data_IF_344355012090
#
_entry.id   IF_344355012090
#
_cell.length_a   1.000
_cell.length_b   1.000
_cell.length_c   1.000
_cell.angle_alpha   90.00
_cell.angle_beta   90.00
_cell.angle_gamma   90.00
#
_symmetry.space_group_name_H-M   'P 1'
#
loop_
_entity.id
_entity.type
_entity.pdbx_description
1 polymer ?
#
# COMPACT_ATOMS: atom_id res chain seq x y z
N UNK A 1 40.26 -48.52 -15.43
CA UNK A 1 40.50 -47.04 -15.40
C UNK A 1 39.63 -46.74 -16.46
N UNK A 2 37.94 -47.11 -15.51
CA UNK A 2 36.87 -46.25 -16.61
C UNK A 2 36.86 -44.86 -15.93
N UNK A 3 36.76 -43.70 -17.33
CA UNK A 3 36.82 -42.87 -16.92
C UNK A 3 35.60 -41.99 -16.54
N UNK A 4 35.17 -41.67 -15.63
CA UNK A 4 34.06 -40.95 -14.97
C UNK A 4 34.12 -39.62 -14.20
N UNK A 5 34.09 -38.85 -16.26
CA UNK A 5 33.78 -37.26 -15.94
C UNK A 5 32.56 -37.35 -16.52
N UNK A 6 31.37 -37.73 -15.71
CA UNK A 6 30.07 -36.82 -16.17
C UNK A 6 30.40 -35.84 -15.99
N UNK A 7 30.32 -34.85 -17.09
CA UNK A 7 29.79 -33.55 -16.74
C UNK A 7 28.31 -33.42 -16.64
N UNK A 8 28.41 -33.18 -15.41
CA UNK A 8 26.98 -32.30 -14.80
C UNK A 8 26.87 -30.88 -15.57
N UNK A 9 26.21 -30.95 -16.29
CA UNK A 9 25.91 -29.51 -16.98
C UNK A 9 24.65 -29.56 -16.06
N UNK A 10 25.22 -28.29 -14.91
CA UNK A 10 23.95 -27.74 -13.98
C UNK A 10 23.28 -26.76 -14.86
N UNK A 11 22.40 -27.41 -14.79
CA UNK A 11 21.16 -27.03 -15.35
C UNK A 11 20.78 -25.46 -14.30
N UNK A 12 21.22 -24.25 -14.92
CA UNK A 12 20.92 -22.94 -14.74
C UNK A 12 19.11 -22.53 -14.36
N UNK A 13 19.09 -22.04 -13.44
CA UNK A 13 17.37 -22.26 -13.04
C UNK A 13 17.93 -20.26 -13.05
N UNK A 14 16.25 -19.87 -13.14
CA UNK A 14 16.03 -18.29 -13.72
C UNK A 14 14.61 -18.02 -12.86
N UNK A 15 15.08 -16.94 -11.98
CA UNK A 15 13.76 -16.55 -11.14
C UNK A 15 14.00 -15.16 -11.17
N UNK A 16 12.61 -14.79 -11.64
CA UNK A 16 12.14 -13.01 -12.31
C UNK A 16 11.21 -12.10 -10.56
N UNK A 17 10.99 -11.80 -10.11
CA UNK A 17 10.84 -11.25 -9.23
C UNK A 17 10.44 -9.95 -9.16
N UNK A 18 9.02 -9.22 -9.59
CA UNK A 18 8.89 -8.23 -9.41
C UNK A 18 8.03 -7.58 -8.71
N UNK A 19 8.20 -6.01 -7.95
CA UNK A 19 7.45 -5.50 -7.10
C UNK A 19 6.94 -5.23 -8.34
N UNK A 20 5.60 -4.34 -7.91
CA UNK A 20 4.49 -3.62 -8.53
C UNK A 20 4.42 -2.24 -8.75
N UNK A 21 4.70 -1.16 -7.52
CA UNK A 21 5.11 -0.07 -7.36
C UNK A 21 6.23 0.53 -8.14
N UNK A 22 6.00 1.31 -8.58
CA UNK A 22 6.99 1.83 -9.57
C UNK A 22 7.75 1.25 -10.72
N UNK A 23 7.12 -0.08 -10.61
CA UNK A 23 7.92 -1.42 -11.69
C UNK A 23 7.00 -1.81 -12.91
N UNK A 24 6.15 -2.33 -12.26
CA UNK A 24 5.08 -3.40 -13.08
C UNK A 24 3.86 -2.04 -13.02
N UNK A 25 3.35 -0.63 -12.34
CA UNK A 25 2.58 0.09 -12.26
C UNK A 25 3.37 1.11 -11.76
N UNK A 26 2.63 2.30 -12.34
CA UNK A 26 2.93 3.88 -11.77
C UNK A 26 1.09 3.73 -11.00
N UNK A 27 1.49 4.44 -9.39
CA UNK A 27 0.69 4.06 -8.77
C UNK A 27 -0.49 5.61 -8.24
N UNK A 28 -0.60 5.77 -9.67
CA UNK A 28 -1.44 7.18 -9.62
C UNK A 28 -2.70 7.23 -8.76
N UNK A 29 -3.75 6.07 -8.54
CA UNK A 29 -4.68 6.01 -7.96
C UNK A 29 -4.77 6.52 -6.60
N UNK A 30 -3.79 6.62 -6.11
CA UNK A 30 -4.03 6.73 -4.15
C UNK A 30 -3.76 8.25 -4.20
N UNK A 31 -2.77 8.96 -5.05
CA UNK A 31 -3.22 10.51 -5.04
C UNK A 31 -3.91 11.03 -5.40
N UNK A 32 -4.85 10.37 -6.83
CA UNK A 32 -6.14 10.71 -6.82
C UNK A 32 -7.15 10.68 -5.47
N UNK A 33 -7.12 9.30 -5.62
CA UNK A 33 -8.28 9.10 -4.34
C UNK A 33 -8.01 10.08 -3.48
N UNK A 34 -6.79 10.53 -2.65
CA UNK A 34 -6.89 11.26 -1.58
C UNK A 34 -7.51 12.96 -1.91
N UNK A 35 -7.56 13.44 -3.15
CA UNK A 35 -7.98 14.69 -3.40
C UNK A 35 -9.65 14.27 -3.79
N UNK A 36 -9.86 13.32 -4.49
CA UNK A 36 -11.54 13.20 -4.85
C UNK A 36 -12.17 12.50 -3.57
N UNK A 37 -11.66 12.14 -2.59
CA UNK A 37 -11.92 11.43 -1.53
C UNK A 37 -12.52 13.01 -0.41
N UNK A 38 -11.43 14.03 -0.49
CA UNK A 38 -11.49 15.27 0.16
C UNK A 38 -12.77 16.17 -0.52
N UNK A 39 -12.55 15.67 -1.69
CA UNK A 39 -13.90 16.43 -3.05
C UNK A 39 -15.08 16.19 -2.51
N UNK A 40 -15.50 14.98 -2.19
CA UNK A 40 -16.64 14.46 -1.71
C UNK A 40 -16.97 14.94 -0.74
N UNK A 41 -16.14 14.70 0.56
CA UNK A 41 -15.98 15.01 2.02
C UNK A 41 -16.36 16.65 2.29
N UNK A 42 -15.88 17.46 0.88
CA UNK A 42 -16.14 18.96 0.80
C UNK A 42 -17.62 19.18 0.16
N UNK A 43 -17.95 18.31 -0.65
CA UNK A 43 -19.44 18.56 -0.98
C UNK A 43 -20.09 18.64 0.38
N UNK A 44 -20.22 17.33 0.83
CA UNK A 44 -21.15 16.71 2.00
C UNK A 44 -21.40 18.05 3.19
N UNK A 45 -20.08 19.06 3.28
CA UNK A 45 -20.05 20.13 4.01
C UNK A 45 -20.55 21.77 3.75
N UNK A 46 -20.98 21.35 1.89
CA UNK A 46 -21.55 22.68 1.45
C UNK A 46 -20.51 23.44 0.80
N UNK A 47 -19.46 23.28 0.41
CA UNK A 47 -18.14 24.05 0.26
C UNK A 47 -18.38 24.08 -1.65
N UNK A 48 -18.57 25.27 -2.36
CA UNK A 48 -18.41 25.62 -3.59
C UNK A 48 -17.08 25.84 -4.40
N UNK A 49 -16.00 26.38 -3.38
CA UNK A 49 -15.12 26.42 -4.10
C UNK A 49 -13.86 25.61 -3.62
N UNK A 50 -14.05 24.24 -4.20
CA UNK A 50 -13.80 23.04 -3.74
C UNK A 50 -11.46 23.34 -4.27
N UNK A 51 -11.73 23.31 -5.38
CA UNK A 51 -10.41 23.21 -6.20
C UNK A 51 -9.46 24.30 -5.45
N UNK A 52 -9.73 25.47 -5.20
CA UNK A 52 -8.64 25.90 -3.94
C UNK A 52 -8.32 25.73 -2.53
N UNK A 53 -9.23 24.55 -2.23
CA UNK A 53 -9.03 24.15 -0.47
C UNK A 53 -8.17 22.91 -0.81
N UNK A 54 -7.97 22.33 -2.29
CA UNK A 54 -7.87 20.82 -1.78
C UNK A 54 -5.84 20.63 -1.53
N UNK A 55 -4.76 19.51 -0.82
CA UNK A 55 -3.46 19.68 -1.03
C UNK A 55 -3.15 19.42 -2.55
N UNK A 56 -2.17 20.09 -2.54
CA UNK A 56 -1.47 19.55 -4.15
C UNK A 56 -0.29 18.52 -3.99
N UNK A 57 -0.06 18.28 -5.18
CA UNK A 57 1.08 16.86 -4.96
C UNK A 57 2.33 17.14 -4.32
N UNK A 58 2.99 18.31 -3.87
CA UNK A 58 3.67 18.98 -3.35
C UNK A 58 3.73 18.70 -1.52
N UNK A 59 2.64 19.21 -1.59
CA UNK A 59 2.08 19.01 0.21
C UNK A 59 1.33 17.88 0.75
N UNK A 60 1.57 17.05 -0.50
CA UNK A 60 0.98 14.97 -0.12
C UNK A 60 2.18 14.65 0.04
N UNK A 61 3.42 14.64 -0.93
CA UNK A 61 4.75 14.88 -0.71
C UNK A 61 5.37 15.27 0.57
N UNK A 62 5.03 15.81 0.84
CA UNK A 62 5.26 16.93 2.39
C UNK A 62 4.99 15.86 3.77
N UNK A 63 3.70 15.60 3.31
CA UNK A 63 3.33 15.03 4.54
C UNK A 63 3.79 13.65 4.31
N UNK A 64 4.22 12.53 3.79
CA UNK A 64 4.77 11.31 3.60
C UNK A 64 6.17 11.59 4.05
N UNK A 65 6.83 12.76 3.76
CA UNK A 65 7.99 12.98 4.19
C UNK A 65 8.58 13.22 5.90
N UNK A 66 7.15 13.46 6.36
CA UNK A 66 7.12 13.61 7.83
C UNK A 66 6.55 11.96 8.40
N UNK A 67 6.52 11.12 7.90
CA UNK A 67 5.99 9.95 8.08
C UNK A 67 4.72 9.55 8.05
N UNK A 68 3.61 10.22 7.45
CA UNK A 68 2.62 10.09 7.31
C UNK A 68 2.35 9.82 5.89
N UNK A 69 2.47 8.64 5.98
CA UNK A 69 2.95 7.32 5.13
C UNK A 69 1.28 6.61 4.65
N UNK A 70 0.71 6.23 4.93
CA UNK A 70 -0.38 5.51 5.08
C UNK A 70 -1.86 6.93 4.53
N UNK A 71 -2.10 6.32 3.59
CA UNK A 71 -2.92 7.35 2.64
C UNK A 71 -4.64 7.55 3.32
N UNK A 72 -4.74 6.39 4.14
CA UNK A 72 -6.23 6.68 4.97
C UNK A 72 -5.72 7.46 6.07
N UNK A 73 -4.58 7.74 7.13
CA UNK A 73 -4.60 8.93 7.68
C UNK A 73 -4.38 9.77 7.48
N UNK A 74 -3.58 10.04 6.58
CA UNK A 74 -3.52 11.30 5.48
C UNK A 74 -5.01 12.02 5.01
N UNK A 75 -5.80 11.53 4.46
CA UNK A 75 -6.86 11.69 4.00
C UNK A 75 -8.32 12.24 5.32
N UNK A 76 -8.31 11.69 5.98
CA UNK A 76 -8.86 12.03 6.97
C UNK A 76 -8.15 12.91 8.19
N UNK A 77 -6.49 13.16 7.89
CA UNK A 77 -6.00 14.11 8.91
C UNK A 77 -5.97 16.03 8.13
N UNK A 78 -6.22 15.57 6.60
CA UNK A 78 -6.25 16.78 6.16
C UNK A 78 -7.61 17.14 6.13
N UNK A 79 -8.58 16.28 5.90
CA UNK A 79 -9.96 16.30 6.18
C UNK A 79 -10.65 17.59 7.21
N UNK A 80 -9.56 16.97 8.08
CA UNK A 80 -9.66 17.52 9.71
C UNK A 80 -9.27 19.05 9.64
N UNK A 81 -8.19 19.11 8.93
CA UNK A 81 -7.36 20.37 8.57
C UNK A 81 -8.25 21.25 7.99
N UNK A 82 -9.26 21.08 7.13
CA UNK A 82 -10.01 21.77 6.41
C UNK A 82 -11.02 22.51 7.61
N UNK A 83 -11.93 21.01 8.48
CA UNK A 83 -13.20 21.42 9.37
C UNK A 83 -12.22 22.50 10.40
N UNK A 84 -11.02 22.21 11.07
CA UNK A 84 -10.51 23.02 11.49
C UNK A 84 -10.14 24.54 11.35
N UNK A 85 -9.82 24.67 10.01
CA UNK A 85 -10.14 25.91 9.44
C UNK A 85 -11.21 26.34 9.30
N UNK A 86 -12.37 25.81 8.78
CA UNK A 86 -13.52 26.05 9.32
C UNK A 86 -14.12 27.06 10.51
N UNK A 87 -13.71 25.67 11.44
CA UNK A 87 -14.43 26.42 12.73
C UNK A 87 -13.38 27.13 12.90
N UNK A 88 -11.95 27.52 13.06
CA UNK A 88 -11.36 28.91 13.41
C UNK A 88 -11.75 30.11 12.27
N UNK A 89 -11.69 30.17 11.54
CA UNK A 89 -12.54 31.33 10.77
C UNK A 89 -13.88 31.69 10.87
N UNK A 90 -14.74 30.90 11.33
CA UNK A 90 -16.44 31.40 11.54
C UNK A 90 -15.89 32.00 12.80
N UNK A 91 -14.99 31.51 14.13
CA UNK A 91 -14.94 32.23 15.58
C UNK A 91 -14.58 33.56 15.14
N UNK A 92 -13.15 33.91 13.97
CA UNK A 92 -13.00 35.18 13.84
C UNK A 92 -13.67 36.16 13.04
N UNK A 93 -14.69 35.27 12.51
CA UNK A 93 -15.78 36.41 11.39
C UNK A 93 -17.34 36.40 12.36
N UNK A 94 -17.01 35.37 13.81
CA UNK A 94 -18.03 35.85 14.58
C UNK A 94 -19.47 34.97 13.26
N UNK A 95 -19.14 34.42 11.99
CA UNK A 95 -19.94 33.83 11.63
C UNK A 95 -21.31 33.01 12.43
N UNK A 96 -22.25 32.72 12.95
CA UNK A 96 -23.11 31.52 13.45
C UNK A 96 -22.57 30.42 12.55
N UNK A 97 -22.35 29.55 13.19
CA UNK A 97 -21.97 28.18 12.35
C UNK A 97 -23.09 27.19 13.45
N UNK A 98 -23.88 26.66 12.83
CA UNK A 98 -24.70 25.37 13.57
C UNK A 98 -24.39 25.09 14.31
N UNK A 99 -23.20 25.03 15.13
CA UNK A 99 -22.69 24.25 16.44
C UNK A 99 -23.26 24.26 17.58
N UNK A 100 -24.45 24.95 17.85
CA UNK A 100 -25.45 24.41 18.51
C UNK A 100 -26.29 23.49 18.08
N UNK A 101 -26.44 22.95 16.86
CA UNK A 101 -27.28 22.29 16.17
C UNK A 101 -26.57 21.01 16.34
N UNK A 102 -25.79 21.06 15.80
CA UNK A 102 -24.26 19.79 15.99
C UNK A 102 -24.14 19.07 17.35
N UNK A 103 -24.11 20.08 18.25
CA UNK A 103 -23.77 19.64 19.58
C UNK A 103 -24.91 18.89 20.09
N UNK A 104 -26.28 19.23 19.54
CA UNK A 104 -27.54 18.86 20.22
C UNK A 104 -27.69 17.26 20.00
N UNK A 105 -27.07 16.85 18.45
CA UNK A 105 -26.71 15.49 17.98
C UNK A 105 -25.78 14.77 18.58
N UNK A 106 -24.47 15.33 18.37
CA UNK A 106 -23.70 14.95 18.83
C UNK A 106 -23.63 14.24 20.33
N UNK A 107 -24.25 14.97 21.11
CA UNK A 107 -24.50 14.92 22.62
C UNK A 107 -25.55 13.44 22.80
N UNK A 108 -26.67 13.45 21.57
CA UNK A 108 -27.71 12.62 21.74
C UNK A 108 -27.64 11.42 21.37
N UNK A 109 -26.73 11.64 20.32
CA UNK A 109 -26.03 10.26 19.28
C UNK A 109 -25.14 9.14 19.80
N UNK A 110 -25.21 7.82 20.30
CA UNK A 110 -23.95 7.19 20.56
C UNK A 110 -23.63 6.65 19.30
N UNK A 111 -22.60 8.08 18.35
CA UNK A 111 -22.44 7.72 17.10
C UNK A 111 -21.23 6.81 17.58
N UNK A 112 -20.93 5.61 16.85
CA UNK A 112 -20.24 4.69 16.46
C UNK A 112 -19.79 4.16 15.12
N UNK A 113 -20.52 4.73 14.37
CA UNK A 113 -20.57 4.28 13.25
C UNK A 113 -20.46 5.82 11.98
N UNK A 114 -20.06 5.39 10.79
CA UNK A 114 -19.69 6.20 9.75
C UNK A 114 -21.32 6.54 9.21
N UNK A 115 -22.64 6.01 8.90
CA UNK A 115 -23.41 6.53 8.81
C UNK A 115 -23.54 8.06 9.52
N UNK A 116 -23.69 7.66 10.86
CA UNK A 116 -24.21 8.70 11.70
C UNK A 116 -23.07 10.00 11.70
N UNK A 117 -21.80 9.44 10.93
CA UNK A 117 -20.94 10.50 10.48
C UNK A 117 -21.54 11.72 9.80
N UNK A 118 -22.42 11.00 8.37
CA UNK A 118 -22.59 11.25 7.01
C UNK A 118 -23.55 12.34 7.89
N UNK A 119 -24.90 12.30 8.91
CA UNK A 119 -25.69 12.73 9.39
C UNK A 119 -25.12 14.34 9.48
N UNK A 120 -24.49 13.83 10.42
CA UNK A 120 -23.97 14.90 11.06
C UNK A 120 -22.65 16.21 10.16
N UNK A 121 -22.21 15.42 8.95
CA UNK A 121 -21.61 16.41 7.84
C UNK A 121 -22.87 17.04 7.32
N UNK A 122 -24.02 16.70 7.03
CA UNK A 122 -24.90 17.04 6.25
C UNK A 122 -25.50 18.52 6.98
N UNK A 123 -25.69 18.53 8.24
CA UNK A 123 -25.82 19.92 9.13
C UNK A 123 -25.14 21.08 8.41
N UNK A 124 -23.56 20.74 7.94
CA UNK A 124 -22.79 22.01 7.35
C UNK A 124 -23.13 22.45 6.12
N UNK A 125 -23.92 21.77 4.94
CA UNK A 125 -24.82 21.99 3.91
C UNK A 125 -25.55 22.61 3.76
N UNK A 126 -26.29 23.34 4.70
CA UNK A 126 -27.12 24.75 4.91
C UNK A 126 -26.22 25.49 4.93
N UNK A 127 -25.04 26.17 5.37
CA UNK A 127 -24.22 26.56 5.54
C UNK A 127 -23.61 27.18 4.12
N UNK A 128 -23.36 28.08 3.67
CA UNK A 128 -22.67 28.10 2.20
C UNK A 128 -21.34 28.93 2.92
N UNK A 129 -20.72 28.96 3.59
CA UNK A 129 -19.22 28.88 4.05
C UNK A 129 -18.37 28.68 2.87
N UNK A 130 -17.51 29.93 2.27
CA UNK A 130 -16.18 30.39 1.76
C UNK A 130 -14.89 30.32 2.81
N UNK A 131 -14.29 28.91 2.50
CA UNK A 131 -13.31 28.54 3.70
C UNK A 131 -12.03 29.08 2.82
N UNK A 132 -11.12 29.66 3.99
CA UNK A 132 -9.73 29.93 3.62
C UNK A 132 -9.07 28.48 3.31
N UNK A 133 -8.22 28.45 2.67
CA UNK A 133 -7.27 27.29 2.49
C UNK A 133 -6.51 26.57 3.34
N UNK A 134 -6.70 25.66 3.82
CA UNK A 134 -5.70 25.40 4.77
C UNK A 134 -4.10 25.08 4.48
N UNK A 135 -3.69 25.42 5.51
CA UNK A 135 -1.38 25.52 5.46
C UNK A 135 -1.21 24.31 5.45
N UNK A 136 -1.43 23.26 4.60
CA UNK A 136 -1.00 21.91 4.55
C UNK A 136 0.76 21.39 3.96
N UNK A 137 1.49 22.49 3.97
CA UNK A 137 2.84 22.59 4.32
C UNK A 137 3.28 22.79 5.62
N UNK A 138 2.92 23.78 6.42
CA UNK A 138 2.92 24.29 7.45
C UNK A 138 2.30 22.72 8.64
N UNK A 139 1.13 21.84 8.22
CA UNK A 139 0.84 21.19 8.81
C UNK A 139 1.67 20.04 9.20
N UNK A 140 2.21 19.65 7.83
CA UNK A 140 3.31 18.55 7.42
C UNK A 140 4.42 19.05 8.58
N UNK A 141 5.21 20.05 8.28
CA UNK A 141 5.99 20.44 9.54
C UNK A 141 5.42 20.50 10.43
N UNK A 142 4.25 20.64 11.37
CA UNK A 142 4.11 20.54 12.48
C UNK A 142 3.90 18.93 13.01
N UNK A 143 3.35 18.35 11.95
CA UNK A 143 3.52 16.79 12.54
C UNK A 143 4.76 15.67 12.55
N UNK A 144 5.82 16.52 12.29
CA UNK A 144 7.29 16.22 12.31
C UNK A 144 7.78 16.77 13.36
N UNK A 145 7.67 17.47 14.12
CA UNK A 145 7.83 17.96 15.55
C UNK A 145 7.69 17.00 16.66
N UNK A 146 6.44 16.03 16.66
CA UNK A 146 5.85 15.43 17.53
C UNK A 146 6.82 14.05 17.63
N UNK A 147 7.16 13.29 18.14
CA UNK A 147 7.70 11.77 18.67
C UNK A 147 7.50 11.13 17.37
N UNK A 148 8.28 10.32 16.60
CA UNK A 148 8.93 9.02 15.68
C UNK A 148 8.10 8.46 15.97
N UNK A 149 7.36 7.66 17.47
CA UNK A 149 6.68 6.73 17.54
C UNK A 149 5.31 6.95 17.45
N UNK A 150 4.78 8.24 17.83
CA UNK A 150 3.07 8.17 17.77
C UNK A 150 2.35 7.99 16.37
N UNK A 151 1.43 7.52 16.55
CA UNK A 151 0.24 7.33 15.44
C UNK A 151 0.22 8.49 14.98
N UNK A 152 0.18 8.56 13.45
CA UNK A 152 0.04 10.48 13.33
C UNK A 152 -1.61 10.77 13.38
N UNK A 153 -2.33 10.02 13.30
CA UNK A 153 -3.91 10.51 13.92
C UNK A 153 -4.32 11.33 15.43
N UNK A 154 -3.63 10.55 16.23
CA UNK A 154 -3.11 11.35 17.63
C UNK A 154 -2.44 12.29 17.51
N UNK A 155 -1.50 12.55 16.97
CA UNK A 155 -0.57 13.83 16.77
C UNK A 155 -1.10 14.91 16.25
N UNK A 156 -1.98 14.72 14.63
CA UNK A 156 -2.64 15.62 14.86
C UNK A 156 -4.28 15.94 15.44
N UNK A 157 -4.58 15.25 16.36
CA UNK A 157 -5.53 15.62 17.32
C UNK A 157 -5.15 16.18 17.84
N UNK A 158 -3.90 15.92 18.74
CA UNK A 158 -3.25 17.09 19.45
C UNK A 158 -3.10 18.48 18.78
N UNK A 159 -2.54 18.82 17.53
CA UNK A 159 -2.48 19.84 16.84
C UNK A 159 -3.92 20.38 17.02
N UNK A 160 -4.45 19.99 16.27
CA UNK A 160 -6.24 20.29 16.00
C UNK A 160 -6.54 21.30 17.45
N UNK A 161 -6.37 20.33 18.62
CA UNK A 161 -6.97 20.79 20.07
C UNK A 161 -6.30 22.08 20.63
N UNK A 162 -4.96 22.09 20.28
CA UNK A 162 -4.52 23.40 20.29
C UNK A 162 -4.95 24.34 19.83
N UNK A 163 -5.07 24.16 17.91
CA UNK A 163 -5.78 25.40 17.41
C UNK A 163 -7.14 25.68 17.15
N UNK A 164 -7.84 24.92 18.48
CA UNK A 164 -9.37 24.90 18.69
C UNK A 164 -9.17 25.61 19.69
N UNK A 165 -8.45 25.47 20.75
CA UNK A 165 -8.70 26.21 22.34
C UNK A 165 -9.24 27.86 22.22
N UNK A 166 -9.55 28.71 21.22
CA UNK A 166 -9.71 30.06 20.89
C UNK A 166 -11.46 29.77 20.49
N UNK A 167 -11.88 28.54 19.82
CA UNK A 167 -13.07 28.72 19.62
C UNK A 167 -14.24 28.59 20.12
N UNK A 168 -15.20 28.92 20.22
CA UNK A 168 -16.31 28.76 21.15
C UNK A 168 -16.54 27.51 21.21
N UNK A 169 -17.54 26.69 22.08
CA UNK A 169 -17.97 25.15 21.29
C UNK A 169 -16.96 24.13 20.95
N UNK A 170 -15.32 24.30 21.31
CA UNK A 170 -14.13 23.83 20.92
C UNK A 170 -14.45 22.20 21.00
N UNK A 171 -15.18 22.24 22.42
CA UNK A 171 -15.30 20.76 22.40
C UNK A 171 -16.01 19.64 21.59
N UNK A 172 -17.00 20.36 21.02
CA UNK A 172 -17.96 19.95 19.98
C UNK A 172 -17.21 19.41 18.59
N UNK A 173 -16.35 20.23 18.12
CA UNK A 173 -15.36 20.13 16.91
C UNK A 173 -14.27 19.18 17.14
N UNK A 174 -13.77 19.12 18.35
CA UNK A 174 -12.84 18.26 19.07
C UNK A 174 -13.61 16.44 19.01
N UNK A 175 -14.81 16.82 19.54
CA UNK A 175 -15.05 15.22 19.28
C UNK A 175 -15.91 14.63 17.92
N UNK A 176 -15.72 16.45 16.78
CA UNK A 176 -16.09 15.71 15.35
C UNK A 176 -14.83 15.01 14.84
N UNK A 177 -13.67 15.60 15.16
CA UNK A 177 -12.37 15.40 14.55
C UNK A 177 -11.81 13.98 14.81
N UNK A 178 -12.37 13.75 16.68
CA UNK A 178 -11.93 12.52 16.70
C UNK A 178 -12.27 11.60 16.05
N UNK A 179 -13.57 11.54 15.59
CA UNK A 179 -14.47 10.50 15.17
C UNK A 179 -13.78 10.15 13.64
N UNK A 180 -13.00 11.44 12.70
CA UNK A 180 -12.40 11.02 11.95
C UNK A 180 -11.12 10.51 12.03
N UNK A 181 -9.85 10.77 13.42
CA UNK A 181 -8.95 10.16 13.61
C UNK A 181 -8.95 8.81 14.46
N UNK A 182 -10.39 8.43 15.00
CA UNK A 182 -10.06 7.13 15.39
C UNK A 182 -10.26 6.39 14.09
N UNK A 183 -9.93 5.08 14.49
CA UNK A 183 -10.26 4.19 13.22
C UNK A 183 -9.85 4.35 11.89
N UNK A 184 -8.75 5.73 11.43
CA UNK A 184 -8.64 5.56 10.66
C UNK A 184 -8.55 4.47 9.34
N UNK A 185 -7.93 3.35 9.74
CA UNK A 185 -7.32 1.97 9.00
C UNK A 185 -9.06 1.29 9.07
N UNK A 186 -10.25 1.74 9.54
CA UNK A 186 -11.57 0.93 9.21
C UNK A 186 -12.54 1.30 7.87
N UNK A 187 -12.70 0.78 7.17
CA UNK A 187 -13.42 1.03 6.27
C UNK A 187 -15.30 1.26 7.03
N UNK A 188 -15.23 0.39 8.03
CA UNK A 188 -16.29 0.07 8.58
C UNK A 188 -16.64 0.99 8.74
N UNK A 189 -15.69 1.45 9.76
CA UNK A 189 -16.17 2.92 10.66
C UNK A 189 -15.84 4.37 10.49
N UNK A 190 -14.81 4.71 9.48
CA UNK A 190 -14.35 5.82 9.15
C UNK A 190 -14.63 5.92 8.06
N UNK A 191 -15.54 6.73 7.74
CA UNK A 191 -16.21 7.47 6.72
C UNK A 191 -15.08 7.87 5.69
N UNK A 192 -14.38 8.72 5.97
CA UNK A 192 -12.88 8.99 4.93
C UNK A 192 -12.67 7.96 3.93
N UNK A 193 -12.03 7.03 5.14
CA UNK A 193 -11.52 5.80 4.62
C UNK A 193 -12.54 4.67 3.76
N UNK A 194 -13.79 4.75 4.29
CA UNK A 194 -14.73 4.14 3.14
C UNK A 194 -14.85 4.91 2.25
N UNK A 195 -15.26 5.86 1.99
CA UNK A 195 -15.14 6.79 0.52
C UNK A 195 -13.84 6.54 -0.41
N UNK A 196 -12.77 6.40 0.17
CA UNK A 196 -11.69 6.42 -0.32
C UNK A 196 -11.40 4.71 -0.63
N UNK A 197 -12.17 4.14 -0.26
CA UNK A 197 -11.96 2.79 -0.49
C UNK A 197 -12.90 2.31 -1.67
N UNK A 198 -14.19 3.03 -1.43
CA UNK A 198 -14.91 3.07 -2.07
C UNK A 198 -14.60 3.67 -3.88
N UNK A 199 -13.79 4.83 -4.00
CA UNK A 199 -13.61 5.70 -4.58
C UNK A 199 -11.85 5.01 -5.62
N UNK A 200 -11.28 4.40 -5.01
CA UNK A 200 -10.54 3.34 -5.69
C UNK A 200 -9.98 1.93 -6.30
N UNK A 201 -11.74 1.17 -5.67
CA UNK A 201 -11.85 0.22 -6.04
C UNK A 201 -13.11 0.32 -7.34
N UNK A 202 -13.90 1.55 -6.55
CA UNK A 202 -15.33 1.62 -7.21
C UNK A 202 -16.48 1.11 -7.33
N UNK A 203 -17.43 1.38 -7.54
CA UNK A 203 -18.57 0.51 -6.58
C UNK A 203 -18.67 -0.52 -6.74
N UNK A 204 -18.53 -1.89 -7.60
CA UNK A 204 -19.03 -2.82 -7.90
C UNK A 204 -17.92 -3.28 -7.17
N UNK A 205 -16.58 -3.45 -7.18
CA UNK A 205 -15.40 -4.25 -6.49
C UNK A 205 -15.60 -3.76 -5.07
N UNK A 206 -15.52 -2.33 -4.13
CA UNK A 206 -15.97 -1.99 -3.26
C UNK A 206 -17.17 -2.80 -2.53
N UNK A 207 -18.25 -2.67 -3.30
CA UNK A 207 -19.63 -3.94 -2.62
C UNK A 207 -18.95 -4.95 -2.24
N UNK A 208 -18.37 -5.75 -3.47
CA UNK A 208 -18.02 -6.86 -2.96
C UNK A 208 -16.83 -7.34 -1.93
N UNK A 209 -15.90 -6.59 -1.81
CA UNK A 209 -15.03 -6.42 -1.35
C UNK A 209 -15.30 -6.21 0.60
N UNK A 210 -16.20 -5.10 0.81
CA UNK A 210 -16.53 -5.16 2.22
C UNK A 210 -17.72 -5.43 2.25
N UNK A 211 -18.56 -5.96 1.85
CA UNK A 211 -20.42 -5.92 1.92
C UNK A 211 -21.25 -4.65 2.48
N UNK A 212 -20.61 -3.66 2.06
CA UNK A 212 -21.08 -2.44 2.17
C UNK A 212 -21.80 -1.97 0.76
N UNK A 213 -22.64 -0.74 1.23
CA UNK A 213 -23.00 -0.18 -0.24
C UNK A 213 -22.09 1.20 -0.28
N UNK A 214 -22.43 0.95 -1.95
CA UNK A 214 -20.93 1.93 -2.42
C UNK A 214 -21.72 2.69 -2.20
N UNK A 215 -20.94 4.40 -1.58
CA UNK A 215 -21.15 5.83 -1.81
C UNK A 215 -21.36 6.55 -2.35
N UNK A 216 -20.65 6.58 -3.56
CA UNK A 216 -20.12 7.30 -5.01
C UNK A 216 -20.81 5.73 -6.52
N UNK A 217 -21.03 5.82 -7.21
CA UNK A 217 -21.08 5.48 -8.37
C UNK A 217 -19.97 5.72 -9.55
N UNK A 218 -19.68 4.62 -10.10
CA UNK A 218 -18.19 4.54 -10.86
C UNK A 218 -17.24 3.75 -11.16
N UNK A 219 -16.26 3.84 -11.96
CA UNK A 219 -15.17 2.82 -12.11
C UNK A 219 -14.47 2.71 -10.66
N UNK A 220 -13.83 1.89 -10.71
CA UNK A 220 -12.40 2.52 -9.58
C UNK A 220 -11.09 3.25 -10.32
N UNK A 221 -10.52 3.88 -9.39
CA UNK A 221 -9.18 4.73 -9.65
C UNK A 221 -8.16 3.84 -10.43
N UNK A 222 -8.02 2.56 -9.29
CA UNK A 222 -7.01 1.56 -9.59
C UNK A 222 -6.90 1.00 -10.77
N UNK A 223 -8.47 1.18 -11.46
CA UNK A 223 -8.63 0.50 -12.94
C UNK A 223 -8.45 1.40 -13.82
N UNK A 224 -8.57 2.65 -13.50
CA UNK A 224 -8.63 3.70 -14.81
C UNK A 224 -7.40 4.77 -14.51
N UNK A 225 -6.82 4.78 -13.77
CA UNK A 225 -5.87 6.03 -13.67
C UNK A 225 -4.26 5.30 -13.35
N UNK A 226 -4.06 3.64 -12.95
CA UNK A 226 -3.16 3.38 -12.42
C UNK A 226 -2.22 3.29 -14.11
N UNK A 227 -1.24 3.55 -14.55
CA UNK A 227 -0.15 3.06 -15.73
C UNK A 227 0.59 1.85 -15.91
N UNK A 228 0.13 1.27 -16.79
CA UNK A 228 1.08 0.42 -16.58
C UNK A 228 2.54 0.43 -16.91
N UNK A 229 3.22 0.27 -16.45
CA UNK A 229 5.08 0.49 -16.65
C UNK A 229 5.44 -0.63 -17.70
N UNK A 230 4.88 -2.11 -16.99
CA UNK A 230 5.15 -2.77 -18.31
C UNK A 230 4.46 -2.99 -19.31
N UNK A 231 5.32 -3.36 -19.96
CA UNK A 231 4.99 -3.22 -22.51
C UNK A 231 4.01 -4.84 -22.12
N UNK A 232 3.27 -5.06 -23.01
CA UNK A 232 2.84 -6.37 -23.27
C UNK A 232 3.83 -6.95 -23.87
N UNK A 233 4.75 -6.89 -24.92
CA UNK A 233 5.60 -7.34 -25.40
C UNK A 233 6.59 -8.48 -24.29
N UNK A 234 6.96 -7.32 -23.28
CA UNK A 234 7.51 -7.78 -22.21
C UNK A 234 6.66 -9.24 -21.57
N UNK A 235 5.51 -8.72 -21.13
CA UNK A 235 4.37 -9.80 -20.47
C UNK A 235 4.44 -11.10 -20.96
N UNK A 236 4.36 -11.07 -22.32
CA UNK A 236 3.93 -12.03 -23.25
C UNK A 236 5.66 -12.93 -23.61
N UNK A 237 7.18 -12.15 -23.23
CA UNK A 237 7.90 -12.74 -23.48
C UNK A 237 8.29 -13.45 -21.87
N UNK A 238 7.72 -12.82 -20.94
CA UNK A 238 7.84 -13.57 -19.61
C UNK A 238 6.85 -14.86 -19.20
N UNK A 239 5.52 -14.89 -20.35
CA UNK A 239 4.99 -15.50 -19.95
C UNK A 239 5.47 -16.90 -21.33
N UNK A 240 6.23 -16.67 -22.20
CA UNK A 240 6.86 -17.85 -23.37
C UNK A 240 8.12 -18.55 -22.27
N UNK A 241 8.80 -17.31 -21.44
CA UNK A 241 9.88 -18.13 -20.93
C UNK A 241 9.25 -19.16 -19.67
N UNK A 242 8.09 -18.42 -18.64
CA UNK A 242 7.31 -19.48 -17.65
C UNK A 242 7.19 -20.68 -18.20
N UNK A 243 7.14 -21.13 -19.54
CA UNK A 243 6.42 -22.41 -19.90
C UNK A 243 8.11 -23.43 -20.02
N UNK A 244 9.09 -22.69 -19.88
CA UNK A 244 10.38 -23.69 -19.40
C UNK A 244 10.17 -23.58 -18.16
N UNK A 245 10.71 -24.74 -17.27
CA UNK A 245 11.26 -24.92 -16.04
C UNK A 245 12.13 -24.50 -15.31
N UNK A 246 12.87 -24.06 -16.19
CA UNK A 246 14.43 -23.46 -15.85
C UNK A 246 14.08 -22.51 -15.60
N UNK A 247 13.49 -21.64 -15.67
CA UNK A 247 12.53 -20.25 -15.63
C UNK A 247 11.28 -20.09 -14.44
N UNK A 248 11.32 -19.06 -13.93
CA UNK A 248 9.69 -18.94 -13.19
C UNK A 248 9.79 -17.48 -12.54
N UNK A 249 8.48 -17.22 -12.78
CA UNK A 249 8.14 -15.81 -12.60
C UNK A 249 7.33 -15.52 -11.65
N UNK A 250 7.17 -14.36 -10.74
CA UNK A 250 6.62 -13.98 -9.46
C UNK A 250 7.01 -12.61 -9.06
N UNK A 251 5.76 -12.41 -8.60
CA UNK A 251 5.22 -10.93 -8.19
C UNK A 251 5.04 -10.18 -6.43
N UNK A 252 5.32 -9.86 -6.23
CA UNK A 252 4.84 -9.59 -4.53
C UNK A 252 5.19 -8.05 -4.67
N UNK A 253 4.33 -7.49 -3.17
CA UNK A 253 3.88 -6.15 -3.21
C UNK A 253 3.43 -5.43 -1.97
N UNK A 254 4.14 -4.75 -1.57
CA UNK A 254 2.88 -4.36 -0.28
C UNK A 254 1.35 -3.67 -0.31
N UNK A 255 1.17 -3.06 -1.44
CA UNK A 255 -0.28 -3.45 -2.03
C UNK A 255 -1.19 -4.26 -1.01
N UNK A 256 -2.38 -3.27 -0.58
CA UNK A 256 -3.56 -4.70 -0.28
C UNK A 256 -4.08 -5.99 -1.09
N UNK A 257 -4.42 -6.89 -0.68
CA UNK A 257 -4.32 -7.95 -1.75
C UNK A 257 -5.59 -9.04 -1.34
N UNK A 258 -6.25 -9.66 -1.88
CA UNK A 258 -7.08 -11.09 -0.89
C UNK A 258 -6.22 -11.54 -0.77
N UNK A 259 -6.64 -12.97 0.32
CA UNK A 259 -5.86 -13.09 1.13
C UNK A 259 -5.64 -14.90 0.20
N UNK A 260 -4.11 -15.49 0.53
CA UNK A 260 -3.72 -16.51 -0.09
C UNK A 260 -4.92 -17.86 -0.41
N UNK A 261 -5.18 -18.05 -1.76
CA UNK A 261 -6.37 -19.13 -2.50
C UNK A 261 -6.70 -20.03 -1.87
N UNK A 262 -5.59 -20.59 -1.29
CA UNK A 262 -5.74 -22.12 -0.44
C UNK A 262 -6.14 -22.06 0.69
N UNK A 263 -6.60 -20.87 1.28
CA UNK A 263 -6.81 -20.79 2.78
C UNK A 263 -8.35 -20.97 2.92
N UNK A 264 -8.80 -21.28 1.77
CA UNK A 264 -10.28 -20.91 1.99
C UNK A 264 -11.24 -20.47 3.41
N UNK A 265 -10.56 -18.95 3.66
CA UNK A 265 -11.19 -17.81 4.62
C UNK A 265 -11.79 -17.00 3.65
N UNK A 266 -12.96 -15.98 4.06
CA UNK A 266 -13.28 -15.23 3.71
C UNK A 266 -12.65 -14.20 3.40
N UNK A 267 -12.82 -13.99 2.03
CA UNK A 267 -12.22 -12.04 1.07
C UNK A 267 -12.76 -11.21 1.89
N UNK A 268 -13.60 -11.38 2.60
CA UNK A 268 -14.51 -9.93 3.47
C UNK A 268 -13.37 -8.61 3.83
N UNK A 269 -13.39 -7.99 3.64
CA UNK A 269 -12.09 -6.89 4.26
C UNK A 269 -11.07 -6.75 3.47
N UNK A 270 -10.61 -7.38 2.74
CA UNK A 270 -9.44 -7.92 1.99
C UNK A 270 -9.44 -6.99 0.58
N UNK A 271 -9.08 -6.06 0.46
CA UNK A 271 -9.07 -4.98 -0.62
C UNK A 271 -7.86 -5.63 -2.14
N UNK A 272 -8.32 -6.22 -3.20
CA UNK A 272 -8.31 -6.57 -4.41
C UNK A 272 -6.87 -5.99 -5.03
N UNK A 273 -6.76 -5.12 -4.86
CA UNK A 273 -5.90 -3.72 -5.27
C UNK A 273 -4.27 -4.33 -6.04
N UNK A 274 -3.58 -5.12 -5.21
CA UNK A 274 -2.49 -6.36 -6.04
C UNK A 274 -2.81 -6.83 -7.26
N UNK A 275 -4.50 -7.35 -7.03
CA UNK A 275 -4.78 -8.18 -7.99
C UNK A 275 -5.28 -7.63 -9.18
N UNK A 276 -5.78 -5.95 -8.91
CA UNK A 276 -6.14 -5.08 -9.89
C UNK A 276 -5.19 -4.83 -10.96
N UNK A 277 -3.88 -4.71 -9.90
CA UNK A 277 -2.70 -3.89 -10.53
C UNK A 277 -2.20 -4.92 -11.69
N UNK A 278 -2.33 -6.38 -11.50
CA UNK A 278 -1.61 -7.40 -12.27
C UNK A 278 -2.77 -7.63 -13.54
N UNK A 279 -4.06 -7.24 -13.45
CA UNK A 279 -5.15 -7.52 -14.25
C UNK A 279 -4.67 -6.46 -15.73
N UNK A 280 -4.56 -5.19 -14.71
CA UNK A 280 -3.88 -4.21 -15.72
C UNK A 280 -2.79 -4.35 -16.41
N UNK A 281 -1.78 -4.92 -15.89
CA UNK A 281 -0.83 -5.08 -16.55
C UNK A 281 -0.56 -6.05 -17.57
N UNK A 282 -1.92 -7.44 -17.68
CA UNK A 282 -1.58 -8.99 -17.84
C UNK A 282 -1.37 -9.89 -17.72
N UNK A 283 -0.46 -9.96 -16.20
CA UNK A 283 0.37 -10.22 -15.16
C UNK A 283 -0.61 -11.44 -14.03
N UNK A 284 -1.90 -11.17 -14.41
CA UNK A 284 -2.65 -11.94 -13.31
C UNK A 284 -2.03 -13.73 -13.01
N UNK A 285 -1.73 -13.82 -14.15
CA UNK A 285 -1.17 -15.31 -14.03
C UNK A 285 -0.20 -15.98 -13.41
N UNK A 286 0.74 -14.73 -13.08
CA UNK A 286 1.87 -14.83 -12.40
C UNK A 286 1.70 -15.30 -10.58
N UNK A 287 2.46 -16.08 -10.22
CA UNK A 287 1.85 -16.37 -8.35
C UNK A 287 2.55 -14.95 -7.66
N UNK A 288 1.69 -14.79 -6.86
CA UNK A 288 1.53 -13.31 -6.33
C UNK A 288 1.58 -13.42 -4.80
N UNK A 289 2.58 -12.56 -4.39
CA UNK A 289 2.57 -12.62 -2.41
C UNK A 289 2.82 -11.12 -2.33
N UNK A 290 1.49 -10.85 -1.96
CA UNK A 290 0.77 -9.41 -1.02
C UNK A 290 0.64 -9.33 0.04
N UNK A 291 0.35 -8.06 0.41
CA UNK A 291 -0.20 -7.50 2.01
C UNK A 291 -1.61 -8.72 2.48
N UNK A 292 -2.03 -8.86 1.58
CA UNK A 292 -3.87 -9.63 2.65
C UNK A 292 -3.33 -10.64 2.73
N UNK A 293 -2.19 -11.25 2.40
CA UNK A 293 -1.34 -12.78 2.30
C UNK A 293 -0.29 -13.00 3.54
N UNK A 294 0.20 -11.76 3.64
CA UNK A 294 0.84 -10.97 5.10
C UNK A 294 -0.25 -11.01 6.50
N UNK A 295 -1.31 -10.09 5.99
CA UNK A 295 -2.20 -10.24 7.40
C UNK A 295 -2.91 -11.65 7.41
N UNK A 296 -3.45 -12.32 6.59
CA UNK A 296 -3.50 -13.43 7.18
C UNK A 296 -2.67 -14.00 7.44
N UNK A 297 -1.50 -14.22 7.57
CA UNK A 297 -0.62 -15.51 7.65
C UNK A 297 -0.18 -14.24 9.61
N UNK A 298 -0.49 -13.78 9.60
CA UNK A 298 0.09 -12.63 10.42
C UNK A 298 -1.09 -13.00 11.72
N UNK A 299 -2.42 -13.00 11.29
CA UNK A 299 -3.73 -13.25 11.94
C UNK A 299 -3.47 -15.14 12.68
N UNK A 300 -2.97 -15.65 11.62
CA UNK A 300 -2.25 -17.28 11.53
C UNK A 300 -1.55 -17.30 12.91
N UNK A 301 -0.57 -16.17 13.48
CA UNK A 301 0.47 -16.73 14.25
C UNK A 301 0.56 -15.34 15.59
N UNK A 302 -0.44 -14.40 15.11
CA UNK A 302 -0.98 -13.48 16.42
C UNK A 302 0.24 -12.47 16.70
N UNK A 303 1.04 -12.19 14.98
CA UNK A 303 1.84 -10.93 14.60
C UNK A 303 0.84 -9.97 14.27
N UNK A 304 1.65 -9.22 14.31
CA UNK A 304 1.02 -7.39 13.11
C UNK A 304 1.33 -8.17 12.09
N UNK A 305 0.96 -7.22 10.66
CA UNK A 305 1.41 -7.76 9.55
C UNK A 305 2.59 -6.77 9.21
N UNK A 306 2.58 -5.73 9.78
CA UNK A 306 3.64 -5.20 9.28
C UNK A 306 5.27 -4.84 10.18
N UNK A 307 4.64 -6.37 10.60
CA UNK A 307 5.82 -7.07 11.51
C UNK A 307 6.77 -8.04 10.42
N UNK A 308 5.78 -8.54 9.05
CA UNK A 308 5.84 -9.50 8.02
C UNK A 308 6.16 -9.37 6.89
N UNK A 309 5.50 -7.62 6.40
CA UNK A 309 5.96 -7.02 5.43
C UNK A 309 7.23 -6.35 4.86
N UNK A 310 7.27 -5.99 3.99
CA UNK A 310 8.57 -4.91 3.53
C UNK A 310 8.93 -4.24 4.52
N UNK A 311 10.48 -4.35 5.39
CA UNK A 311 11.57 -4.64 4.81
C UNK A 311 11.68 -6.02 5.94
N UNK A 312 10.51 -6.94 6.64
CA UNK A 312 10.75 -8.02 6.86
C UNK A 312 11.24 -9.07 5.40
N UNK A 313 11.86 -9.88 5.83
CA UNK A 313 12.29 -11.10 5.09
C UNK A 313 11.20 -12.13 4.42
N UNK A 314 10.64 -12.47 5.43
CA UNK A 314 9.23 -12.94 5.44
C UNK A 314 8.37 -13.15 3.91
N UNK A 315 7.56 -12.08 3.90
CA UNK A 315 7.05 -11.38 2.65
C UNK A 315 8.29 -11.92 1.21
N UNK A 316 9.48 -11.78 1.53
CA UNK A 316 10.31 -11.34 0.31
C UNK A 316 10.55 -13.26 -0.35
N UNK A 317 10.92 -14.26 1.59
CA UNK A 317 11.34 -15.58 1.13
C UNK A 317 9.89 -16.33 0.72
N UNK A 318 8.75 -15.90 1.16
CA UNK A 318 7.10 -16.14 0.79
C UNK A 318 7.18 -16.10 -0.83
N UNK A 319 7.15 -15.17 -1.51
CA UNK A 319 7.57 -14.47 -2.76
C UNK A 319 8.24 -15.79 -3.83
N UNK A 320 9.45 -15.80 -3.11
CA UNK A 320 10.49 -17.15 -3.87
C UNK A 320 9.99 -18.82 -3.38
N UNK A 321 9.43 -18.63 -2.49
CA UNK A 321 9.19 -20.18 -2.40
C UNK A 321 7.84 -20.17 -3.49
N UNK A 322 6.49 -19.17 -3.48
CA UNK A 322 5.86 -19.24 -4.23
C UNK A 322 5.77 -19.51 -5.57
N UNK A 323 7.10 -18.83 -5.86
CA UNK A 323 7.31 -18.92 -7.14
C UNK A 323 8.07 -19.60 -7.70
N UNK A 324 8.82 -20.53 -6.96
CA UNK A 324 9.28 -21.94 -7.06
C UNK A 324 8.35 -22.71 -6.86
N UNK A 325 6.71 -23.01 -6.50
CA UNK A 325 6.17 -23.77 -5.76
C UNK A 325 4.78 -23.69 -7.20
N UNK A 326 5.06 -22.64 -8.22
CA UNK A 326 4.28 -22.24 -9.05
C UNK A 326 2.64 -21.79 -8.16
N UNK A 327 2.21 -21.15 -7.39
CA UNK A 327 1.57 -20.75 -7.00
C UNK A 327 0.81 -21.42 -5.50
N UNK A 328 1.58 -22.69 -5.04
CA UNK A 328 1.67 -23.02 -3.73
C UNK A 328 1.33 -21.59 -2.62
N UNK A 329 0.50 -20.60 -2.44
CA UNK A 329 0.48 -19.83 -1.45
C UNK A 329 0.42 -20.09 -0.16
N UNK A 330 -0.55 -20.66 0.48
CA UNK A 330 -0.39 -21.22 1.99
C UNK A 330 0.90 -21.91 2.58
N UNK A 331 1.07 -22.80 1.19
CA UNK A 331 2.72 -23.06 1.79
C UNK A 331 3.92 -22.71 2.13
N UNK A 332 3.92 -22.11 1.17
CA UNK A 332 5.07 -20.95 0.78
C UNK A 332 4.87 -19.89 2.24
N UNK A 333 3.30 -19.56 2.50
CA UNK A 333 3.45 -18.30 3.51
C UNK A 333 3.98 -19.06 4.97
N UNK A 334 3.59 -20.35 5.25
CA UNK A 334 3.90 -20.98 6.27
C UNK A 334 5.49 -21.31 6.45
N UNK A 335 6.09 -21.27 4.94
CA UNK A 335 7.43 -22.00 5.28
C UNK A 335 8.36 -21.17 5.03
N UNK A 336 7.65 -20.01 4.50
CA UNK A 336 9.14 -18.49 4.83
C UNK A 336 8.52 -17.75 6.51
N UNK A 337 7.78 -17.97 7.21
CA UNK A 337 7.78 -17.47 8.23
C UNK A 337 8.51 -18.39 9.34
N UNK A 338 8.65 -20.06 9.49
CA UNK A 338 9.09 -20.99 9.83
C UNK A 338 10.85 -20.63 9.33
N UNK A 339 11.43 -20.13 8.47
CA UNK A 339 12.45 -19.92 7.76
C UNK A 339 13.14 -18.51 8.69
N UNK A 340 12.06 -17.81 8.62
CA UNK A 340 12.37 -16.22 9.33
C UNK A 340 12.37 -16.23 10.60
N UNK A 341 11.27 -17.13 11.16
CA UNK A 341 11.48 -17.36 12.97
C UNK A 341 12.91 -18.28 13.21
N UNK A 342 13.66 -18.65 12.64
CA UNK A 342 14.65 -19.95 12.38
C UNK A 342 13.87 -21.30 12.89
N UNK A 343 13.07 -21.54 12.46
CA UNK A 343 12.16 -22.69 13.11
C UNK A 343 12.42 -24.13 11.98
N UNK A 344 12.85 -23.60 11.26
CA UNK A 344 13.02 -24.83 9.97
C UNK A 344 14.07 -24.20 9.14
N UNK A 345 15.28 -25.18 8.69
CA UNK A 345 16.13 -25.11 7.57
C UNK A 345 15.72 -24.80 6.60
N UNK A 346 16.25 -23.76 5.63
CA UNK A 346 15.70 -23.81 3.93
C UNK A 346 16.20 -25.35 3.49
N UNK A 347 17.06 -26.09 3.48
CA UNK A 347 17.27 -27.57 3.15
C UNK A 347 15.79 -28.31 3.02
N UNK A 348 15.45 -28.14 4.25
CA UNK A 348 14.04 -29.33 4.38
C UNK A 348 12.93 -28.65 3.83
N UNK A 349 12.56 -27.54 3.38
CA UNK A 349 11.31 -26.88 2.90
C UNK A 349 11.27 -26.67 1.19
N UNK A 350 10.62 -26.05 0.70
CA UNK A 350 9.69 -26.66 -1.03
C UNK A 350 11.42 -26.00 -1.32
N UNK A 351 11.99 -24.73 -0.84
CA UNK A 351 13.48 -24.19 -1.23
C UNK A 351 14.79 -25.47 -1.53
N UNK A 352 14.43 -26.56 -0.87
CA UNK A 352 15.12 -27.72 -1.03
C UNK A 352 15.45 -28.09 -2.78
N UNK A 353 14.49 -28.05 -3.68
CA UNK A 353 14.20 -28.25 -4.79
C UNK A 353 14.89 -27.32 -5.92
N UNK A 354 15.26 -26.21 -5.55
CA UNK A 354 16.66 -25.50 -5.89
C UNK A 354 18.13 -25.55 -5.72
N UNK A 355 18.39 -26.26 -4.36
CA UNK A 355 19.75 -26.60 -3.98
C UNK A 355 20.95 -27.21 -4.55
N UNK A 356 20.46 -27.83 -5.76
CA UNK A 356 21.75 -28.49 -6.47
C UNK A 356 21.80 -27.98 -7.86
N UNK A 357 20.45 -26.74 -8.12
CA UNK A 357 20.99 -26.21 -9.25
C UNK A 357 21.32 -24.61 -9.02
N UNK A 358 21.99 -24.84 -10.41
CA UNK A 358 22.88 -22.73 -10.38
C UNK A 358 21.95 -22.08 -10.76
N UNK A 359 21.49 -21.13 -9.52
CA UNK A 359 20.64 -20.28 -9.26
C UNK A 359 20.55 -18.71 -9.22
N UNK A 360 20.34 -18.22 -10.83
CA UNK A 360 20.30 -16.51 -10.51
C UNK A 360 19.04 -16.10 -10.36
N UNK A 361 18.64 -15.50 -8.91
CA UNK A 361 17.34 -14.85 -9.09
C UNK A 361 17.34 -13.27 -9.60
N UNK A 362 16.73 -12.59 -10.42
CA UNK A 362 16.32 -11.38 -11.15
C UNK A 362 15.01 -10.65 -10.05
N UNK A 363 15.61 -9.49 -9.30
CA UNK A 363 14.72 -8.97 -9.01
C UNK A 363 14.45 -7.29 -9.36
N UNK A 364 13.52 -6.87 -9.53
CA UNK A 364 12.96 -5.49 -10.19
C UNK A 364 12.62 -5.15 -9.13
N UNK A 365 12.72 -4.11 -8.39
CA UNK A 365 12.35 -3.21 -7.63
C UNK A 365 13.04 -1.24 -7.37
N UNK A 366 11.90 -0.79 -7.26
CA UNK A 366 11.93 0.84 -7.20
C UNK A 366 12.65 1.12 -6.02
N UNK A 367 12.45 0.45 -4.93
CA UNK A 367 12.84 0.81 -3.50
C UNK A 367 13.82 -0.27 -2.77
N UNK A 368 14.50 0.13 -1.88
CA UNK A 368 15.70 -0.37 -1.05
C UNK A 368 15.11 -1.55 -0.20
N UNK A 369 13.78 -1.47 -0.08
CA UNK A 369 13.01 -1.97 0.89
C UNK A 369 12.28 -3.45 1.01
N UNK A 370 12.43 -3.93 -0.25
CA UNK A 370 12.20 -5.10 -1.02
C UNK A 370 13.57 -5.94 -1.37
N UNK A 371 14.49 -5.12 -1.85
CA UNK A 371 15.98 -5.77 -2.25
C UNK A 371 16.57 -6.04 -1.38
N UNK A 372 16.95 -5.85 0.50
CA UNK A 372 17.68 -5.53 1.28
C UNK A 372 17.04 -7.09 1.67
N UNK A 373 15.91 -7.73 1.78
CA UNK A 373 15.47 -8.98 2.59
C UNK A 373 16.00 -9.85 1.74
N UNK A 374 15.73 -10.13 0.44
CA UNK A 374 16.20 -10.85 -0.78
C UNK A 374 17.83 -11.08 -0.75
N UNK A 375 18.66 -10.20 -0.63
CA UNK A 375 19.75 -9.92 -0.50
C UNK A 375 20.56 -11.11 0.74
N UNK A 376 19.61 -10.84 2.09
CA UNK A 376 19.93 -11.70 3.27
C UNK A 376 19.22 -12.71 3.40
N UNK A 377 18.05 -13.19 2.53
CA UNK A 377 17.65 -14.19 2.30
C UNK A 377 18.13 -15.18 1.20
N UNK A 378 19.21 -14.16 0.26
CA UNK A 378 20.75 -15.11 -0.74
C UNK A 378 21.76 -15.10 0.13
N UNK A 379 21.98 -14.78 1.23
CA UNK A 379 23.09 -14.78 1.97
C UNK A 379 22.47 -16.26 2.98
N UNK A 380 21.90 -15.99 3.53
CA UNK A 380 21.08 -17.23 4.45
C UNK A 380 21.45 -18.48 3.21
N UNK A 381 21.07 -18.55 2.33
CA UNK A 381 20.68 -19.91 1.72
C UNK A 381 22.14 -20.11 1.19
N UNK A 382 22.90 -19.30 0.31
CA UNK A 382 24.96 -19.85 0.55
C UNK A 382 25.11 -20.46 1.35
N UNK A 383 24.84 -19.68 2.88
CA UNK A 383 25.82 -20.12 4.13
C UNK A 383 25.19 -21.43 4.07
N UNK A 384 23.59 -22.39 3.89
CA UNK A 384 23.36 -23.22 3.51
C UNK A 384 23.25 -24.38 2.75
N UNK A 385 24.64 -23.71 1.83
CA UNK A 385 24.69 -24.52 0.65
C UNK A 385 24.65 -24.95 -0.74
N UNK A 386 23.18 -24.17 -1.11
CA UNK A 386 22.52 -23.29 -2.11
C UNK A 386 23.77 -23.19 -2.96
N UNK A 387 23.65 -23.13 -4.13
CA UNK A 387 24.54 -22.85 -5.07
C UNK A 387 23.37 -21.60 -6.20
N UNK A 388 23.36 -20.43 -5.12
CA UNK A 388 22.19 -19.14 -5.92
C UNK A 388 22.92 -17.78 -5.77
N UNK A 389 22.68 -17.03 -6.80
CA UNK A 389 23.11 -15.44 -6.88
C UNK A 389 21.70 -14.32 -6.84
N UNK A 390 22.03 -13.56 -6.27
CA UNK A 390 20.91 -12.50 -6.44
C UNK A 390 21.36 -11.32 -7.50
N UNK A 391 20.71 -11.38 -8.66
CA UNK A 391 20.78 -9.59 -9.47
C UNK A 391 19.68 -9.24 -9.45
N UNK A 392 19.92 -8.15 -8.45
CA UNK A 392 18.89 -7.03 -8.30
C UNK A 392 19.19 -5.63 -9.19
N UNK A 393 18.24 -5.30 -10.00
CA UNK A 393 17.94 -4.88 -11.09
C UNK A 393 16.70 -3.53 -10.55
N UNK A 394 17.36 -1.93 -10.13
CA UNK A 394 16.57 -0.96 -9.76
C UNK A 394 15.82 -0.30 -10.77
N UNK A 395 15.05 -0.01 -10.81
CA UNK A 395 13.75 0.91 -11.26
C UNK A 395 13.47 2.55 -11.07
N UNK A 396 14.24 3.32 -11.27
CA UNK A 396 13.88 4.63 -10.89
C UNK A 396 14.14 5.82 -11.99
N UNK A 397 13.27 6.75 -11.88
CA UNK A 397 14.06 8.10 -12.84
C UNK A 397 14.48 9.02 -11.70
N UNK A 398 14.33 9.24 -10.62
CA UNK A 398 14.58 9.92 -9.66
C UNK A 398 15.77 10.36 -9.28
N UNK A 399 16.42 11.10 -9.35
CA UNK A 399 17.94 11.07 -9.11
C UNK A 399 18.24 10.86 -7.61
N UNK A 400 17.17 10.90 -6.30
CA UNK A 400 17.40 10.69 -5.17
C UNK A 400 17.08 9.34 -4.98
N UNK A 401 16.40 8.71 -5.94
CA UNK A 401 15.70 6.93 -5.46
C UNK A 401 16.92 6.21 -6.58
N UNK A 402 17.59 7.09 -7.36
CA UNK A 402 18.46 6.20 -8.14
C UNK A 402 20.02 5.91 -7.46
N UNK A 403 20.45 7.18 -6.64
CA UNK A 403 21.48 6.94 -5.83
C UNK A 403 21.54 5.70 -4.88
N UNK A 404 19.88 6.42 -4.50
CA UNK A 404 20.30 5.28 -3.09
C UNK A 404 19.83 3.47 -3.97
N UNK A 405 19.31 3.58 -4.78
CA UNK A 405 19.45 2.41 -5.70
C UNK A 405 20.39 1.65 -6.00
N UNK A 406 21.68 2.49 -6.48
CA UNK A 406 23.06 2.27 -6.82
C UNK A 406 23.60 0.97 -5.83
N UNK A 407 23.26 1.78 -4.34
CA UNK A 407 24.10 1.23 -3.83
C UNK A 407 24.18 -0.62 -3.57
N UNK A 408 23.02 -0.92 -4.00
CA UNK A 408 22.44 -2.62 -3.56
C UNK A 408 22.45 -3.21 -5.21
N UNK A 409 21.55 -2.75 -5.82
CA UNK A 409 21.55 -2.85 -7.60
C UNK A 409 22.82 -2.67 -8.44
N UNK A 410 22.38 -4.29 -9.59
CA UNK A 410 23.92 -4.32 -10.04
C UNK A 410 23.63 -3.16 -11.07
N UNK A 411 22.46 -2.88 -11.38
CA UNK A 411 22.69 -1.74 -12.27
C UNK A 411 20.90 -1.04 -12.27
N UNK A 412 20.91 0.57 -12.37
CA UNK A 412 19.56 0.80 -12.24
C UNK A 412 19.00 1.59 -13.72
N UNK A 413 17.96 1.11 -13.93
CA UNK A 413 17.47 1.16 -15.08
C UNK A 413 16.21 2.71 -14.86
N UNK A 414 15.55 3.35 -16.38
CA UNK A 414 14.43 3.84 -16.05
C UNK A 414 13.31 3.82 -16.18
N UNK A 415 12.92 1.96 -17.03
CA UNK A 415 12.32 1.33 -16.71
C UNK A 415 12.21 0.11 -16.57
N UNK A 416 11.55 -0.60 -16.25
CA UNK A 416 12.05 -2.09 -16.00
C UNK A 416 11.55 -2.85 -17.38
N UNK A 417 11.10 -2.47 -18.86
CA UNK A 417 11.37 -3.26 -19.63
C UNK A 417 12.97 -3.00 -20.56
N UNK A 418 13.34 -2.23 -20.36
CA UNK A 418 14.84 -2.21 -20.64
C UNK A 418 15.75 -2.73 -19.77
N UNK A 419 15.61 -2.93 -18.40
CA UNK A 419 15.99 -3.68 -17.50
C UNK A 419 15.85 -5.38 -17.49
N UNK A 420 14.35 -5.71 -18.42
CA UNK A 420 14.69 -7.27 -18.66
C UNK A 420 15.08 -7.65 -19.67
N UNK A 421 14.87 -6.79 -21.03
CA UNK A 421 16.04 -6.99 -22.02
C UNK A 421 17.41 -6.71 -21.57
N UNK A 422 17.99 -6.38 -20.89
CA UNK A 422 19.90 -6.12 -20.34
C UNK A 422 19.53 -7.82 -19.93
N UNK A 423 19.14 -8.42 -19.33
CA UNK A 423 19.15 -10.03 -19.12
C UNK A 423 18.64 -10.99 -20.59
N UNK A 424 19.63 -11.72 -21.24
CA UNK A 424 20.17 -12.72 -22.32
C UNK A 424 19.50 -13.76 -22.03
N UNK A 425 17.72 -13.54 -22.09
CA UNK A 425 17.11 -14.94 -21.84
C UNK A 425 17.44 -16.46 -22.76
N UNK A 426 18.18 -15.87 -23.72
CA UNK A 426 18.59 -16.77 -24.97
C UNK A 426 20.00 -17.82 -25.00
N UNK A 427 20.62 -17.57 -23.88
CA UNK A 427 21.72 -19.02 -23.82
C UNK A 427 21.70 -19.53 -22.57
#
# INVERSE_FOLDING_TARGET
MVDNTRAYSTFQRRIFLFDVDGVIVNPIAYRLGITRTLTELCKKIGLTDIPSILPTEAEVSAMESQGVHDVWDMTNIMFCDILTTIAVQSYVTQDHLPARDVSGRLAGSKVQNSDEIDEVLSLFSSVHTSTMRPDYMTLAKEMAVNDTHSHPPDIALQLFSQKLLPVNQSSYWLELLKRFLIGTRSVYSSLGTRLFQNIILGSSNFERTYELKSACEGAGLLETEDKTLISKETVDKLKELSRDAANSVGVYTARPSLPPTHAKVSSVGYSPEAEIALDNAGMRSFPLIAMGMMEWLAKEHGQRTEDLTKPNSTQAVAALINTITQGQDVLALHEAYAIDKQEKDPGTTSLSTIKEADTVIYVFEDTISGIVPLLKTTELLQSRGFNIKLEPLGIANEQSKRIALEQYCQQVFSNVNDAFASINPCQ
#
